data_IF_279297313995
#
_entry.id   IF_279297313995
#
_cell.length_a   1.000
_cell.length_b   1.000
_cell.length_c   1.000
_cell.angle_alpha   90.00
_cell.angle_beta   90.00
_cell.angle_gamma   90.00
#
_symmetry.space_group_name_H-M   'P 1'
#
loop_
_entity.id
_entity.type
_entity.pdbx_description
1 polymer ?
#
# COMPACT_ATOMS: atom_id res chain seq x y z
N UNK A 1 14.06 28.88 27.68
CA UNK A 1 14.04 27.73 27.05
C UNK A 1 13.09 28.16 25.64
N UNK A 2 14.22 28.63 25.04
CA UNK A 2 13.26 29.14 23.53
C UNK A 2 12.37 28.25 23.29
N UNK A 3 11.22 27.39 23.13
CA UNK A 3 10.70 26.73 21.87
C UNK A 3 10.11 27.17 20.86
N UNK A 4 11.27 26.95 20.12
CA UNK A 4 11.68 27.17 18.47
C UNK A 4 10.50 26.62 17.97
N UNK A 5 9.38 27.17 18.11
CA UNK A 5 7.93 26.49 16.96
C UNK A 5 8.54 26.21 15.81
N UNK A 6 9.14 24.67 15.20
CA UNK A 6 9.09 24.58 14.02
C UNK A 6 7.96 24.66 13.24
N UNK A 7 8.07 25.84 12.53
CA UNK A 7 7.47 26.94 11.41
C UNK A 7 7.06 25.52 10.39
N UNK A 8 6.40 25.08 10.59
CA UNK A 8 5.70 23.53 9.72
C UNK A 8 5.75 24.40 7.92
N UNK A 9 6.49 24.15 7.25
CA UNK A 9 6.77 23.99 6.02
C UNK A 9 5.79 24.80 5.56
N UNK A 10 5.22 26.14 4.66
CA UNK A 10 3.83 26.63 4.36
C UNK A 10 4.15 25.12 2.40
N UNK A 11 2.95 24.67 2.81
CA UNK A 11 2.30 23.69 1.65
C UNK A 11 2.37 24.29 0.55
N UNK A 12 2.89 24.41 -0.73
CA UNK A 12 3.30 25.39 -1.92
C UNK A 12 2.49 24.46 -3.01
N UNK A 13 1.55 24.39 -3.59
CA UNK A 13 0.74 23.62 -4.58
C UNK A 13 1.93 23.89 -6.00
N UNK A 14 2.00 24.70 -6.07
CA UNK A 14 3.36 25.09 -7.46
C UNK A 14 4.34 23.97 -7.66
N UNK A 15 5.01 23.88 -6.46
CA UNK A 15 6.35 23.01 -6.29
C UNK A 15 5.53 21.53 -6.90
N UNK A 16 4.94 21.18 -7.01
CA UNK A 16 4.39 19.75 -7.42
C UNK A 16 4.37 20.04 -9.51
N UNK A 17 5.04 18.76 -9.36
CA UNK A 17 4.95 18.80 -11.17
C UNK A 17 4.69 17.34 -11.64
N UNK A 18 4.70 16.47 -10.49
CA UNK A 18 4.16 14.98 -10.92
C UNK A 18 2.57 14.73 -10.02
N UNK A 19 2.65 13.63 -10.23
CA UNK A 19 0.63 13.52 -9.93
C UNK A 19 1.15 12.89 -8.49
N UNK A 20 2.05 11.90 -8.09
CA UNK A 20 2.58 11.82 -6.84
C UNK A 20 3.19 12.81 -5.87
N UNK A 21 3.89 14.03 -6.15
CA UNK A 21 4.13 14.74 -5.84
C UNK A 21 2.83 15.69 -5.29
N UNK A 22 2.08 15.92 -5.86
CA UNK A 22 0.79 16.21 -5.83
C UNK A 22 -0.13 15.53 -4.65
N UNK A 23 -0.02 14.54 -4.72
CA UNK A 23 -0.73 13.85 -4.01
C UNK A 23 0.16 13.40 -2.30
N UNK A 24 0.91 13.24 -2.58
CA UNK A 24 1.68 13.89 -0.94
C UNK A 24 1.37 15.29 -0.63
N UNK A 25 1.45 16.07 -1.13
CA UNK A 25 0.88 17.77 -0.94
C UNK A 25 -0.44 17.05 -0.26
N UNK A 26 -1.46 16.79 -1.11
CA UNK A 26 -3.12 16.33 -0.42
C UNK A 26 -2.67 15.76 0.90
N UNK A 27 -2.00 14.62 1.36
CA UNK A 27 -1.70 14.01 2.13
C UNK A 27 -1.11 14.79 3.63
N UNK A 28 -0.15 15.39 3.15
CA UNK A 28 0.72 16.71 3.95
C UNK A 28 -0.19 17.45 4.70
N UNK A 29 -1.40 18.25 3.82
CA UNK A 29 -2.02 19.13 3.79
C UNK A 29 -3.50 18.48 5.11
N UNK A 30 -3.63 16.78 4.73
CA UNK A 30 -4.78 16.43 5.43
C UNK A 30 -3.88 15.89 6.99
N UNK A 31 -2.97 15.82 7.48
CA UNK A 31 -2.15 15.11 7.95
C UNK A 31 -1.91 16.39 8.97
N UNK A 32 -1.45 17.74 8.37
CA UNK A 32 -1.58 19.05 9.04
C UNK A 32 -2.89 19.46 10.35
N UNK A 33 -3.81 18.90 9.22
CA UNK A 33 -5.10 19.37 9.55
C UNK A 33 -5.48 18.21 10.82
N UNK A 34 -4.57 17.03 11.20
CA UNK A 34 -5.36 16.00 12.30
C UNK A 34 -6.22 15.58 11.58
N UNK A 35 -6.37 15.07 10.69
CA UNK A 35 -7.78 14.43 9.81
C UNK A 35 -7.40 12.85 9.61
N UNK A 36 -8.49 12.15 9.76
CA UNK A 36 -8.55 10.63 9.19
C UNK A 36 -9.31 10.85 8.18
N UNK A 37 -9.56 9.69 7.30
CA UNK A 37 -10.68 9.90 5.96
C UNK A 37 -11.94 9.91 6.47
N UNK A 38 -12.19 9.08 7.73
CA UNK A 38 -13.69 9.75 8.64
C UNK A 38 -13.71 10.82 8.91
N UNK A 39 -12.64 11.27 9.19
CA UNK A 39 -12.70 12.82 10.07
C UNK A 39 -12.88 13.62 8.57
N UNK A 40 -12.43 13.41 7.62
CA UNK A 40 -12.85 14.82 6.09
C UNK A 40 -14.18 14.38 5.99
N UNK A 41 -14.90 12.89 6.05
CA UNK A 41 -15.63 12.63 5.28
C UNK A 41 -16.83 13.88 6.32
N UNK A 42 -16.60 13.40 7.50
CA UNK A 42 -17.73 13.97 8.37
C UNK A 42 -17.75 15.60 8.74
N UNK A 43 -16.21 15.93 8.41
CA UNK A 43 -15.73 17.55 8.33
C UNK A 43 -16.69 18.13 6.66
N UNK A 44 -16.77 17.56 5.49
CA UNK A 44 -17.07 17.95 4.75
C UNK A 44 -18.83 18.18 4.75
N UNK A 45 -19.33 17.32 5.66
CA UNK A 45 -20.94 17.36 5.28
C UNK A 45 -21.24 18.51 6.87
N UNK A 46 -19.96 19.11 7.07
CA UNK A 46 -20.17 20.35 8.52
C UNK A 46 -19.86 21.39 7.57
N UNK A 47 -19.36 21.33 5.97
CA UNK A 47 -19.61 22.46 5.34
C UNK A 47 -20.65 23.19 5.13
N UNK A 48 -20.73 24.79 4.91
CA UNK A 48 -22.11 25.54 4.51
C UNK A 48 -22.38 24.57 3.20
N UNK A 49 -23.97 24.83 2.64
CA UNK A 49 -24.17 24.27 1.40
C UNK A 49 -23.38 25.32 0.17
N UNK A 50 -23.34 24.61 -0.78
CA UNK A 50 -23.20 25.48 -1.97
C UNK A 50 -23.78 25.18 -3.22
N UNK A 51 -24.15 26.12 -4.07
CA UNK A 51 -25.25 25.93 -4.89
C UNK A 51 -26.00 24.97 -4.85
N UNK A 52 -26.67 25.23 -3.72
CA UNK A 52 -28.13 24.60 -3.08
C UNK A 52 -27.98 23.23 -2.49
N UNK A 53 -26.71 22.65 -2.91
CA UNK A 53 -26.58 20.98 -2.02
C UNK A 53 -25.65 20.76 -0.99
N UNK A 54 -25.51 20.13 0.02
CA UNK A 54 -24.87 19.83 1.07
C UNK A 54 -23.58 19.34 0.77
N UNK A 55 -22.00 19.89 0.95
CA UNK A 55 -21.10 19.33 0.42
C UNK A 55 -21.01 17.71 1.52
N UNK A 56 -20.43 16.68 -0.07
CA UNK A 56 -20.03 15.64 0.81
C UNK A 56 -19.10 14.86 -0.29
N UNK A 57 -18.45 14.11 0.43
CA UNK A 57 -16.99 13.38 -0.12
C UNK A 57 -16.70 11.94 0.45
N UNK A 58 -17.62 11.14 -0.47
CA UNK A 58 -17.28 9.74 -0.13
C UNK A 58 -16.02 9.03 0.05
N UNK A 59 -15.38 8.46 1.47
CA UNK A 59 -14.19 7.55 1.46
C UNK A 59 -14.01 6.96 0.08
N UNK A 60 -14.70 6.14 -0.40
CA UNK A 60 -14.23 5.96 -1.54
C UNK A 60 -12.71 6.91 -2.87
N UNK A 61 -14.03 7.58 -2.61
CA UNK A 61 -13.76 9.17 -3.71
C UNK A 61 -12.22 9.91 -3.01
N UNK A 62 -11.88 9.64 -1.86
CA UNK A 62 -11.02 10.00 -0.70
C UNK A 62 -9.50 9.28 -0.84
N UNK A 63 -10.01 8.26 -1.26
CA UNK A 63 -9.15 7.08 -1.73
C UNK A 63 -8.44 6.86 -2.68
N UNK A 64 -9.33 7.18 -3.75
CA UNK A 64 -9.21 7.85 -5.40
C UNK A 64 -8.30 8.43 -5.30
N UNK A 65 -8.28 9.30 -4.85
CA UNK A 65 -7.53 11.05 -4.99
C UNK A 65 -6.69 10.91 -4.20
N UNK A 66 -6.04 10.54 -2.85
CA UNK A 66 -5.20 10.25 -2.01
C UNK A 66 -4.10 8.96 -2.33
N UNK A 67 -4.42 8.71 -3.43
CA UNK A 67 -3.50 7.46 -3.80
C UNK A 67 -3.07 7.97 -5.32
N UNK A 68 -3.02 8.81 -6.06
CA UNK A 68 -3.67 9.35 -7.35
C UNK A 68 -3.85 8.54 -8.30
N UNK A 69 -5.04 7.92 -8.16
CA UNK A 69 -5.72 7.08 -8.96
C UNK A 69 -6.44 7.53 -10.06
N UNK A 70 -7.51 8.36 -9.49
CA UNK A 70 -7.81 9.03 -10.36
C UNK A 70 -7.99 10.38 -9.80
N UNK A 71 -7.56 11.32 -10.62
CA UNK A 71 -7.76 13.21 -10.85
C UNK A 71 -9.08 13.55 -9.50
N UNK A 72 -8.81 14.19 -8.87
CA UNK A 72 -10.04 14.75 -7.65
C UNK A 72 -10.81 15.61 -9.01
N UNK A 73 -11.99 15.77 -9.02
CA UNK A 73 -12.81 16.88 -9.94
C UNK A 73 -13.02 17.88 -8.89
N UNK A 74 -12.83 19.30 -9.59
CA UNK A 74 -12.71 20.35 -9.47
C UNK A 74 -13.53 20.63 -8.01
N UNK A 75 -14.55 20.22 -7.74
CA UNK A 75 -15.69 20.29 -6.99
C UNK A 75 -14.92 19.78 -5.69
N UNK A 76 -14.51 18.47 -5.98
CA UNK A 76 -14.12 17.27 -4.38
C UNK A 76 -12.47 18.13 -3.86
N UNK A 77 -11.98 18.40 -5.04
CA UNK A 77 -10.75 19.24 -4.42
C UNK A 77 -10.86 20.18 -3.52
N UNK A 78 -11.75 21.12 -3.81
CA UNK A 78 -12.29 21.98 -3.04
C UNK A 78 -12.90 21.93 -1.82
N UNK A 79 -13.76 21.06 -1.73
CA UNK A 79 -14.34 20.47 -0.68
C UNK A 79 -13.00 19.81 0.36
N UNK A 80 -12.30 19.32 -0.32
CA UNK A 80 -11.17 18.48 0.21
C UNK A 80 -10.21 19.83 0.97
N UNK A 81 -9.79 20.61 0.42
CA UNK A 81 -8.71 21.74 0.03
C UNK A 81 -9.38 22.36 1.71
N UNK A 82 -10.80 22.96 1.55
CA UNK A 82 -11.21 23.61 2.57
C UNK A 82 -11.69 22.81 4.21
N UNK A 83 -11.54 21.58 3.86
CA UNK A 83 -11.62 20.91 5.17
C UNK A 83 -10.41 20.57 5.81
N UNK A 84 -9.39 20.96 5.05
CA UNK A 84 -7.80 20.49 5.38
C UNK A 84 -7.22 22.06 6.02
N UNK A 85 -8.21 23.08 5.88
CA UNK A 85 -8.32 24.54 6.67
C UNK A 85 -7.42 25.21 5.66
N UNK A 86 -7.20 24.78 4.17
CA UNK A 86 -6.71 26.13 3.43
C UNK A 86 -7.91 26.58 2.92
N UNK A 87 -6.94 28.01 2.99
CA UNK A 87 -7.95 29.00 2.69
C UNK A 87 -8.43 29.40 1.27
N UNK A 88 -9.59 30.10 0.71
CA UNK A 88 -10.08 30.16 -0.19
C UNK A 88 -9.57 31.04 -1.42
N UNK A 89 -8.88 31.75 -0.87
CA UNK A 89 -7.73 32.38 -1.82
C UNK A 89 -6.80 31.79 -2.22
N UNK A 90 -6.50 30.62 -1.67
CA UNK A 90 -5.31 29.69 -2.05
C UNK A 90 -5.61 28.56 -3.06
N UNK A 91 -6.85 28.80 -2.93
CA UNK A 91 -7.68 27.47 -3.83
C UNK A 91 -7.08 27.32 -5.27
N UNK A 92 -7.60 28.58 -6.11
CA UNK A 92 -6.92 28.98 -7.69
C UNK A 92 -5.76 28.40 -7.60
N UNK A 93 -4.95 28.49 -6.78
CA UNK A 93 -3.41 27.62 -6.87
C UNK A 93 -3.23 26.68 -6.72
N UNK A 94 -4.29 25.82 -5.78
CA UNK A 94 -4.42 24.28 -6.16
C UNK A 94 -5.09 24.20 -7.01
N UNK A 95 -5.96 24.43 -7.83
CA UNK A 95 -6.86 23.99 -9.11
C UNK A 95 -5.53 24.23 -10.08
N UNK A 96 -4.85 25.08 -10.36
CA UNK A 96 -3.94 25.20 -11.30
C UNK A 96 -3.02 24.04 -11.24
N UNK A 97 -2.27 24.04 -10.08
CA UNK A 97 -1.62 22.72 -9.64
C UNK A 97 -1.91 21.41 -10.05
N UNK A 98 -3.27 21.06 -9.65
CA UNK A 98 -3.90 20.04 -10.37
C UNK A 98 -3.96 19.69 -11.55
N UNK A 99 -4.31 20.88 -12.50
CA UNK A 99 -4.75 21.03 -14.09
C UNK A 99 -3.03 20.49 -14.41
N UNK A 100 -1.93 21.16 -14.26
CA UNK A 100 -0.97 20.97 -14.85
C UNK A 100 -0.73 19.45 -14.67
N UNK A 101 -0.75 18.63 -13.05
CA UNK A 101 0.05 17.46 -13.10
C UNK A 101 -1.20 16.16 -13.75
N UNK A 102 -2.03 16.61 -13.70
CA UNK A 102 -3.21 15.35 -14.48
C UNK A 102 -3.31 15.77 -16.33
N UNK A 103 -3.55 17.28 -16.45
CA UNK A 103 -3.81 17.42 -17.84
C UNK A 103 -2.55 17.52 -18.55
N UNK A 104 -1.09 18.35 -18.43
CA UNK A 104 0.04 18.48 -18.81
C UNK A 104 0.77 17.16 -18.61
N UNK A 105 1.05 16.69 -17.46
CA UNK A 105 1.66 15.41 -17.54
C UNK A 105 1.85 14.49 -18.31
N UNK A 106 2.93 14.14 -18.96
CA UNK A 106 3.00 13.04 -20.28
C UNK A 106 1.97 11.76 -19.89
N UNK A 107 0.91 11.16 -20.74
CA UNK A 107 0.01 9.71 -20.27
C UNK A 107 1.21 8.95 -19.48
N UNK A 108 1.28 8.31 -18.47
CA UNK A 108 1.94 7.29 -18.07
C UNK A 108 1.96 5.88 -19.64
N UNK A 109 3.57 6.34 -19.74
CA UNK A 109 3.44 5.09 -20.99
C UNK A 109 2.93 4.08 -20.37
N UNK A 110 1.96 2.85 -21.20
CA UNK A 110 1.66 1.89 -20.43
C UNK A 110 2.55 0.88 -20.50
N UNK A 111 2.54 0.92 -18.87
CA UNK A 111 3.82 0.02 -18.31
C UNK A 111 3.59 -1.50 -19.46
N UNK A 112 4.33 -2.20 -20.05
CA UNK A 112 4.55 -2.84 -21.35
C UNK A 112 4.12 -3.91 -20.08
N UNK A 113 2.63 -4.91 -20.77
CA UNK A 113 2.28 -5.99 -19.87
C UNK A 113 3.44 -6.61 -19.07
N UNK A 114 3.14 -7.18 -17.97
CA UNK A 114 3.99 -7.49 -17.43
C UNK A 114 4.69 -9.06 -17.96
N UNK A 115 5.70 -9.07 -18.83
CA UNK A 115 6.03 -10.44 -19.19
C UNK A 115 5.99 -11.29 -18.28
N UNK A 116 5.21 -11.89 -18.05
CA UNK A 116 5.15 -13.17 -17.91
C UNK A 116 6.06 -14.01 -18.76
N UNK A 117 7.04 -14.33 -17.70
CA UNK A 117 8.04 -14.96 -18.21
C UNK A 117 6.94 -16.41 -17.61
N UNK A 118 6.32 -16.83 -18.33
CA UNK A 118 6.09 -18.18 -18.11
C UNK A 118 7.34 -19.20 -18.16
N UNK A 119 8.01 -19.58 -16.97
CA UNK A 119 9.00 -20.44 -16.98
C UNK A 119 8.30 -21.53 -17.03
N UNK A 120 8.53 -21.94 -18.60
CA UNK A 120 8.02 -23.20 -18.81
C UNK A 120 9.31 -24.02 -17.80
N UNK A 121 8.86 -24.17 -16.66
CA UNK A 121 9.51 -25.50 -15.84
C UNK A 121 9.01 -26.70 -16.71
N UNK A 122 10.16 -26.82 -17.62
CA UNK A 122 10.69 -28.52 -18.32
C UNK A 122 10.92 -29.24 -17.10
N UNK A 123 10.18 -29.83 -16.55
CA UNK A 123 10.52 -31.25 -16.34
C UNK A 123 10.69 -32.40 -16.76
N UNK A 124 12.00 -31.77 -16.94
CA UNK A 124 13.23 -33.33 -17.71
C UNK A 124 13.46 -34.01 -16.48
N UNK A 125 12.79 -34.92 -16.23
CA UNK A 125 12.70 -36.11 -15.36
C UNK A 125 14.11 -36.78 -16.49
N UNK A 126 15.15 -36.57 -16.21
CA UNK A 126 16.39 -37.30 -17.15
C UNK A 126 16.68 -38.50 -15.92
N UNK A 127 16.41 -39.69 -15.79
CA UNK A 127 16.84 -40.84 -15.30
C UNK A 127 17.96 -40.94 -16.25
N UNK A 128 18.92 -40.97 -16.23
CA UNK A 128 20.05 -41.64 -16.82
C UNK A 128 21.50 -41.65 -16.10
N UNK A 129 22.16 -42.88 -15.50
CA UNK A 129 23.34 -43.24 -15.19
C UNK A 129 24.34 -42.21 -15.79
N UNK A 130 25.11 -41.41 -15.86
CA UNK A 130 26.49 -41.86 -15.94
C UNK A 130 27.64 -41.03 -15.34
N UNK A 131 28.70 -41.79 -14.96
CA UNK A 131 29.77 -41.74 -14.05
C UNK A 131 30.66 -40.80 -15.00
N UNK A 132 31.22 -39.11 -15.03
CA UNK A 132 32.18 -38.80 -15.90
C UNK A 132 32.58 -37.19 -15.38
N UNK A 133 33.65 -37.14 -14.59
CA UNK A 133 34.19 -36.27 -14.53
C UNK A 133 34.47 -35.34 -15.09
N UNK A 134 34.29 -34.01 -15.26
CA UNK A 134 34.76 -32.71 -15.76
C UNK A 134 34.39 -31.51 -14.97
N UNK A 135 35.73 -30.68 -14.23
CA UNK A 135 35.67 -29.82 -13.24
C UNK A 135 35.27 -28.43 -14.13
N UNK A 136 33.86 -28.08 -13.36
CA UNK A 136 33.29 -26.76 -13.92
C UNK A 136 33.45 -25.83 -12.84
N UNK A 137 33.79 -24.56 -12.83
CA UNK A 137 34.04 -23.42 -12.19
C UNK A 137 32.88 -22.98 -11.92
N UNK A 138 32.46 -23.34 -10.63
CA UNK A 138 31.32 -22.80 -9.99
C UNK A 138 31.63 -21.22 -9.66
N UNK A 139 31.23 -20.47 -10.76
CA UNK A 139 30.80 -18.82 -10.06
C UNK A 139 30.12 -18.89 -9.05
N UNK A 140 30.37 -18.59 -7.76
CA UNK A 140 29.84 -18.31 -6.43
C UNK A 140 30.14 -16.67 -6.74
N UNK A 141 28.47 -15.95 -7.45
CA UNK A 141 28.23 -14.64 -6.80
C UNK A 141 28.22 -14.57 -5.49
N UNK A 142 28.84 -14.08 -4.76
CA UNK A 142 29.29 -13.76 -3.38
C UNK A 142 28.29 -12.62 -3.17
N UNK A 143 26.96 -12.24 -3.13
CA UNK A 143 26.16 -11.39 -2.85
C UNK A 143 26.65 -11.19 -2.01
N UNK A 144 27.45 -10.01 -1.43
CA UNK A 144 27.83 -9.05 -0.01
C UNK A 144 26.43 -8.81 0.37
N UNK A 145 26.47 -9.05 1.70
CA UNK A 145 25.01 -9.19 2.65
C UNK A 145 25.55 -7.20 2.74
N UNK A 146 24.81 -6.35 2.75
CA UNK A 146 24.78 -5.36 3.01
C UNK A 146 24.40 -4.92 4.77
N UNK A 147 25.33 -4.36 5.09
CA UNK A 147 25.30 -4.12 6.44
C UNK A 147 24.40 -3.27 7.58
N UNK A 148 23.56 -2.56 6.46
CA UNK A 148 22.54 -1.69 6.58
C UNK A 148 20.91 -2.46 7.29
N UNK A 149 21.40 -3.87 7.11
CA UNK A 149 20.13 -4.78 7.49
C UNK A 149 20.35 -4.94 8.57
N UNK A 150 19.71 -4.38 9.68
CA UNK A 150 19.32 -4.72 11.16
C UNK A 150 19.17 -6.62 10.82
N UNK A 151 19.48 -7.10 12.33
CA UNK A 151 19.55 -8.16 12.64
C UNK A 151 18.50 -8.95 11.76
N UNK A 152 18.95 -9.97 10.26
CA UNK A 152 18.00 -10.42 9.58
C UNK A 152 17.52 -11.59 10.07
N UNK A 153 15.82 -10.91 10.08
CA UNK A 153 14.81 -11.93 10.39
C UNK A 153 14.99 -12.83 9.25
N UNK A 154 15.01 -14.02 9.20
CA UNK A 154 15.13 -14.70 7.80
C UNK A 154 13.48 -14.41 7.62
N UNK A 155 13.40 -14.21 6.49
CA UNK A 155 12.20 -14.21 5.32
C UNK A 155 12.06 -15.09 4.44
N UNK A 156 10.86 -15.75 4.59
CA UNK A 156 10.06 -17.09 3.71
C UNK A 156 9.13 -16.19 2.76
N UNK A 157 9.53 -16.64 1.52
CA UNK A 157 9.07 -16.46 0.41
C UNK A 157 7.75 -17.09 0.63
N UNK A 158 6.61 -16.66 0.68
CA UNK A 158 4.88 -16.87 0.11
C UNK A 158 3.97 -16.41 -0.40
N UNK A 159 3.39 -17.34 -1.53
CA UNK A 159 2.96 -17.14 -2.25
C UNK A 159 1.00 -16.32 -1.77
N UNK A 160 0.99 -14.92 -1.92
CA UNK A 160 -0.65 -14.53 -2.05
C UNK A 160 -1.13 -14.57 -3.18
N UNK A 161 -2.41 -15.40 -2.78
CA UNK A 161 -3.24 -15.79 -3.94
C UNK A 161 -4.24 -14.67 -4.32
N UNK A 162 -4.87 -13.35 -3.11
CA UNK A 162 -5.95 -12.68 -3.39
C UNK A 162 -5.26 -11.07 -3.38
N UNK A 163 -5.77 -10.18 -3.43
CA UNK A 163 -5.79 -8.82 -3.33
C UNK A 163 -6.38 -9.03 -1.80
N UNK A 164 -5.86 -7.71 -0.63
CA UNK A 164 -6.46 -7.58 0.10
C UNK A 164 -5.62 -6.60 1.02
N UNK A 165 -6.09 -5.53 2.01
CA UNK A 165 -5.44 -4.76 3.10
C UNK A 165 -4.56 -5.54 3.90
N UNK A 166 -3.64 -4.71 4.16
CA UNK A 166 -2.26 -5.14 4.81
C UNK A 166 -3.01 -4.02 6.07
N UNK A 167 -2.40 -4.61 7.68
CA UNK A 167 -3.18 -3.87 8.61
C UNK A 167 -1.95 -3.58 9.20
N UNK A 168 -1.65 -2.82 10.55
CA UNK A 168 -0.70 -2.83 11.37
C UNK A 168 -0.53 -3.22 12.64
N UNK A 169 -1.10 -4.05 12.95
CA UNK A 169 -1.64 -4.53 13.70
C UNK A 169 -2.42 -6.00 13.37
N UNK A 170 -2.50 -7.17 14.15
CA UNK A 170 -3.00 -8.26 13.60
C UNK A 170 -4.85 -8.77 13.93
N UNK A 171 -5.07 -7.32 13.12
CA UNK A 171 -6.43 -6.92 13.51
C UNK A 171 -7.45 -6.59 12.45
N UNK A 172 -8.29 -7.12 11.72
CA UNK A 172 -9.27 -6.79 10.34
C UNK A 172 -10.00 -5.63 10.10
N UNK A 173 -9.98 -5.33 11.98
CA UNK A 173 -10.38 -3.69 11.99
C UNK A 173 -10.18 -2.47 10.99
N UNK A 174 -10.97 -1.72 10.18
CA UNK A 174 -10.48 -0.63 8.86
C UNK A 174 -9.51 0.31 9.42
N UNK A 175 -9.52 0.56 10.93
CA UNK A 175 -8.34 1.65 11.63
C UNK A 175 -7.23 0.87 11.87
N UNK A 176 -6.78 -0.39 10.96
CA UNK A 176 -5.53 -1.13 11.53
C UNK A 176 -5.01 -0.95 10.12
N UNK A 177 -5.72 -0.61 8.64
CA UNK A 177 -5.31 -0.36 7.49
C UNK A 177 -3.85 0.60 7.30
N UNK A 178 -2.76 -0.22 6.81
CA UNK A 178 -2.14 0.22 6.71
C UNK A 178 -1.48 -0.14 4.84
N UNK A 179 -1.97 -0.59 4.30
CA UNK A 179 -2.06 -0.59 2.80
C UNK A 179 -2.59 -1.61 1.95
N UNK A 180 -1.72 -1.67 1.07
CA UNK A 180 -2.21 -3.09 0.07
C UNK A 180 -1.23 -4.31 -0.12
N UNK A 181 -1.87 -5.59 -0.56
CA UNK A 181 -1.01 -6.59 -1.08
C UNK A 181 -1.86 -7.29 -2.17
N UNK A 182 -1.26 -7.72 -2.93
CA UNK A 182 -1.34 -7.85 -4.81
C UNK A 182 -0.87 -9.49 -4.84
N UNK A 183 -2.14 -10.43 -5.29
CA UNK A 183 -1.59 -11.68 -5.82
C UNK A 183 0.08 -11.71 -6.06
N UNK A 184 0.85 -12.53 -5.72
CA UNK A 184 2.13 -13.06 -5.77
C UNK A 184 2.58 -13.38 -4.71
N UNK A 185 4.67 -13.51 -4.86
CA UNK A 185 5.30 -13.72 -3.82
C UNK A 185 5.74 -12.87 -2.78
N UNK A 186 5.52 -12.49 -1.80
CA UNK A 186 5.70 -11.90 -0.48
C UNK A 186 6.92 -12.18 0.22
N UNK A 187 7.62 -11.86 0.79
CA UNK A 187 8.76 -11.79 1.65
C UNK A 187 7.73 -11.61 2.96
N UNK A 188 7.82 -12.72 4.37
CA UNK A 188 7.48 -13.36 5.35
C UNK A 188 8.04 -13.11 6.56
N UNK A 189 8.05 -12.91 7.64
CA UNK A 189 9.03 -12.75 8.59
C UNK A 189 8.81 -14.17 9.98
N UNK A 190 7.33 -13.40 10.22
CA UNK A 190 7.04 -14.24 11.39
C UNK A 190 5.42 -14.18 11.36
N UNK A 191 4.46 -15.29 12.36
CA UNK A 191 3.48 -15.29 12.21
C UNK A 191 2.75 -15.21 13.47
N UNK A 192 1.83 -14.55 14.30
CA UNK A 192 1.07 -14.16 15.81
C UNK A 192 -0.33 -14.91 15.14
N UNK A 193 -0.52 -14.81 16.68
CA UNK A 193 -2.71 -14.95 16.64
C UNK A 193 -2.72 -13.62 17.10
N UNK A 194 -4.36 -13.06 16.27
CA UNK A 194 -5.02 -11.59 16.57
C UNK A 194 -5.95 -11.88 16.69
N UNK A 195 -7.12 -10.73 15.81
CA UNK A 195 -8.39 -10.67 15.88
C UNK A 195 -8.81 -11.62 15.14
N UNK A 196 -9.88 -12.51 15.38
CA UNK A 196 -10.29 -13.67 14.25
C UNK A 196 -10.45 -13.21 12.95
N UNK A 197 -10.07 -13.51 11.59
CA UNK A 197 -10.86 -12.69 10.86
C UNK A 197 -11.36 -13.71 9.61
N UNK A 198 -12.51 -13.54 9.15
CA UNK A 198 -13.12 -13.84 8.40
C UNK A 198 -13.68 -13.54 6.74
N UNK A 199 -12.71 -14.19 6.21
CA UNK A 199 -12.73 -14.02 4.84
C UNK A 199 -14.23 -14.79 3.95
N UNK A 200 -14.93 -13.57 3.70
CA UNK A 200 -16.17 -13.45 2.98
C UNK A 200 -15.87 -13.62 1.30
N UNK A 201 -16.39 -13.76 0.40
CA UNK A 201 -16.73 -13.92 -1.11
C UNK A 201 -17.08 -12.69 -1.62
N UNK A 202 -17.33 -12.33 -2.69
CA UNK A 202 -18.06 -11.32 -3.51
C UNK A 202 -19.84 -11.93 -3.40
N UNK A 203 -19.54 -13.36 -3.26
CA UNK A 203 -21.13 -13.68 -3.20
C UNK A 203 -21.88 -13.61 -1.75
N UNK A 204 -20.64 -13.44 -0.89
CA UNK A 204 -21.48 -13.50 0.57
C UNK A 204 -21.23 -14.62 1.70
N UNK A 205 -20.15 -15.58 0.80
CA UNK A 205 -20.21 -16.52 1.05
C UNK A 205 -18.77 -17.59 2.02
N UNK A 206 -19.06 -17.51 3.24
CA UNK A 206 -17.74 -17.62 4.13
C UNK A 206 -16.68 -19.09 3.45
N UNK A 207 -15.75 -18.38 3.07
CA UNK A 207 -14.34 -19.51 2.47
C UNK A 207 -13.56 -19.64 3.71
N UNK A 208 -13.22 -18.99 4.74
CA UNK A 208 -12.66 -19.71 6.18
C UNK A 208 -12.85 -18.86 6.84
N UNK A 209 -12.59 -18.94 8.28
CA UNK A 209 -12.26 -18.07 9.32
C UNK A 209 -10.76 -18.66 10.34
N UNK A 210 -9.77 -17.45 10.40
CA UNK A 210 -8.56 -17.71 11.03
C UNK A 210 -8.36 -16.69 11.84
N UNK A 211 -7.12 -16.46 13.15
CA UNK A 211 -6.93 -16.30 13.89
C UNK A 211 -5.28 -15.96 13.56
N UNK A 212 -4.92 -16.20 12.98
CA UNK A 212 -3.25 -16.48 12.09
C UNK A 212 -2.80 -15.25 11.31
N UNK A 213 -1.65 -14.63 11.73
CA UNK A 213 -1.51 -13.19 11.24
C UNK A 213 -0.07 -13.72 10.67
N UNK A 214 0.54 -13.14 9.60
CA UNK A 214 1.64 -12.99 8.75
C UNK A 214 2.08 -11.45 9.05
N UNK A 215 3.36 -11.30 9.34
CA UNK A 215 4.21 -10.15 9.21
C UNK A 215 4.97 -9.92 7.97
N UNK A 216 4.33 -8.76 7.34
CA UNK A 216 5.34 -9.15 6.13
C UNK A 216 6.48 -8.39 6.48
N UNK A 217 7.62 -8.43 4.93
CA UNK A 217 8.87 -7.74 5.29
C UNK A 217 8.18 -5.79 4.64
N UNK A 218 7.46 -6.17 3.72
CA UNK A 218 6.38 -4.75 3.06
C UNK A 218 5.89 -4.94 2.60
N UNK A 219 4.56 -4.15 2.21
CA UNK A 219 3.45 -4.39 1.65
C UNK A 219 4.02 -3.59 0.28
N UNK A 220 2.96 -3.16 -0.82
CA UNK A 220 2.61 -2.83 -2.33
C UNK A 220 3.33 -1.35 -2.03
N UNK A 221 2.96 -0.44 -0.91
CA UNK A 221 3.86 0.81 -0.63
C UNK A 221 4.50 1.15 0.19
N UNK A 222 5.48 0.06 0.08
CA UNK A 222 6.31 -0.02 0.91
C UNK A 222 6.81 0.30 2.66
N UNK A 223 5.02 -0.06 2.96
CA UNK A 223 5.25 -0.18 4.50
C UNK A 223 5.72 -1.17 5.43
N UNK A 224 6.66 -1.05 5.99
CA UNK A 224 7.13 -2.02 6.60
C UNK A 224 6.25 -2.74 8.16
N UNK A 225 6.14 -4.06 8.35
CA UNK A 225 5.44 -4.63 9.69
C UNK A 225 4.69 -4.59 9.73
N UNK A 226 4.07 -4.68 8.47
CA UNK A 226 2.59 -5.19 8.13
C UNK A 226 2.27 -6.34 8.18
N UNK A 227 0.87 -6.74 8.64
CA UNK A 227 0.38 -7.46 8.98
C UNK A 227 -1.11 -8.38 8.29
N UNK A 228 -1.11 -9.76 7.46
CA UNK A 228 -2.13 -9.62 6.64
C UNK A 228 -2.23 -11.51 7.41
N UNK A 229 -4.11 -12.17 7.34
CA UNK A 229 -4.41 -13.26 7.44
C UNK A 229 -3.96 -13.90 6.47
N UNK A 230 -3.61 -15.75 7.52
CA UNK A 230 -2.80 -16.78 6.82
C UNK A 230 -4.00 -17.22 5.76
N UNK A 231 -5.18 -16.90 5.96
CA UNK A 231 -6.13 -17.21 4.76
C UNK A 231 -5.79 -16.19 3.13
N UNK A 232 -5.01 -15.60 3.29
CA UNK A 232 -4.86 -14.70 2.23
C UNK A 232 -3.70 -15.56 0.87
N UNK A 233 -2.75 -16.81 1.94
CA UNK A 233 -1.96 -17.61 1.09
C UNK A 233 -2.86 -18.03 0.14
N UNK A 234 -2.04 -18.59 -1.20
CA UNK A 234 -2.16 -19.99 -1.85
C UNK A 234 -2.37 -20.95 -0.81
N UNK A 235 -2.99 -22.31 -1.29
CA UNK A 235 -2.55 -23.39 -0.37
C UNK A 235 -1.50 -23.40 -0.87
N UNK A 236 -0.66 -24.11 0.19
CA UNK A 236 0.74 -24.84 0.58
C UNK A 236 0.20 -26.07 1.00
N UNK A 237 1.34 -27.23 0.93
CA UNK A 237 1.50 -28.46 1.84
C UNK A 237 1.38 -28.30 3.31
N UNK A 238 2.15 -26.87 3.64
CA UNK A 238 2.14 -27.08 5.15
C UNK A 238 1.95 -25.46 5.80
N UNK A 239 1.14 -25.36 7.09
CA UNK A 239 0.54 -24.54 7.50
C UNK A 239 1.41 -23.79 7.97
N UNK A 240 1.43 -22.10 7.52
CA UNK A 240 1.92 -20.56 7.43
C UNK A 240 2.70 -21.00 8.83
N UNK A 241 2.79 -21.19 10.29
CA UNK A 241 3.14 -21.40 11.16
C UNK A 241 3.98 -22.66 11.49
N UNK A 242 3.72 -23.46 10.66
CA UNK A 242 5.20 -24.24 10.64
C UNK A 242 6.48 -24.08 9.47
N UNK A 243 6.36 -23.17 8.99
CA UNK A 243 7.19 -22.31 7.69
C UNK A 243 7.73 -21.40 8.68
N UNK A 244 7.64 -20.41 9.34
CA UNK A 244 7.85 -19.55 9.78
C UNK A 244 8.07 -19.21 11.59
N UNK A 245 8.64 -18.86 11.95
CA UNK A 245 8.99 -18.40 13.50
C UNK A 245 7.71 -17.76 14.06
N UNK A 246 7.53 -17.39 15.36
CA UNK A 246 6.22 -16.96 15.81
C UNK A 246 6.59 -15.83 15.97
N UNK A 247 6.28 -14.59 15.71
CA UNK A 247 6.57 -13.05 16.37
C UNK A 247 6.78 -13.05 17.54
N UNK A 248 7.72 -12.02 18.01
CA UNK A 248 7.98 -11.38 19.05
C UNK A 248 7.05 -10.84 19.62
#
# INVERSE_FOLDING_TARGET
MQDVGEESEPLDPDRSTTRDEFTELLNAARNRAGLSYAGVERAAKRLPPRSGHQPSLARSTLSDMLTGKRAPNKTNLEIYLLVCGIAEEDLPRWMEARKRVWETAPKPEPKAPPKYRLRTVLITSASALALGAAAGATAVLLLTPDPARGTGEPLVPLQVATYNWTHWTPDPLAETRAGEIWPGTHAVACWTTGVRYTWIDEAGTTRGTSDTWLRLATDYYGNRNVYISDLMLAPTPKPAQSLLPRCP
#
